data_IF_148858130136
#
_entry.id   IF_148858130136
#
_cell.length_a   1.000
_cell.length_b   1.000
_cell.length_c   1.000
_cell.angle_alpha   90.00
_cell.angle_beta   90.00
_cell.angle_gamma   90.00
#
_symmetry.space_group_name_H-M   'P 1'
#
loop_
_entity.id
_entity.type
_entity.pdbx_description
1 polymer ?
#
# COMPACT_ATOMS: atom_id res chain seq x y z
N UNK A 1 -40.96 -46.31 41.71
CA UNK A 1 -42.26 -45.18 41.21
C UNK A 1 -41.66 -44.77 39.71
N UNK A 2 -41.69 -45.42 38.43
CA UNK A 2 -42.32 -45.42 37.60
C UNK A 2 -43.22 -44.51 37.86
N UNK A 3 -43.89 -43.57 36.03
CA UNK A 3 -43.83 -44.37 34.13
C UNK A 3 -44.32 -43.42 33.75
N UNK A 4 -42.79 -43.26 32.43
CA UNK A 4 -43.70 -43.66 31.23
C UNK A 4 -44.73 -42.65 30.62
N UNK A 5 -45.09 -42.19 29.65
CA UNK A 5 -44.94 -42.61 28.06
C UNK A 5 -45.60 -41.53 27.12
N UNK A 6 -44.46 -41.64 26.19
CA UNK A 6 -44.90 -41.54 24.55
C UNK A 6 -46.40 -40.53 24.04
N UNK A 7 -45.73 -40.29 22.59
CA UNK A 7 -45.92 -40.56 21.37
C UNK A 7 -45.86 -39.26 20.50
N UNK A 8 -45.06 -38.94 19.48
CA UNK A 8 -44.43 -39.80 17.94
C UNK A 8 -45.41 -39.21 17.04
N UNK A 9 -45.70 -39.04 15.66
CA UNK A 9 -46.04 -38.83 14.57
C UNK A 9 -46.95 -38.98 14.01
N UNK A 10 -47.44 -37.64 12.68
CA UNK A 10 -47.87 -37.85 11.92
C UNK A 10 -47.10 -37.30 10.64
N UNK A 11 -47.35 -37.71 9.41
CA UNK A 11 -47.10 -37.79 7.90
C UNK A 11 -47.99 -37.50 7.27
N UNK A 12 -47.39 -36.70 5.44
CA UNK A 12 -47.91 -36.84 4.43
C UNK A 12 -49.29 -36.28 4.12
N UNK A 13 -49.94 -35.97 3.27
CA UNK A 13 -50.82 -35.92 1.97
C UNK A 13 -50.76 -34.72 1.40
N UNK A 14 -50.00 -34.30 0.46
CA UNK A 14 -50.20 -34.23 -1.14
C UNK A 14 -52.32 -33.36 -1.56
N UNK A 15 -51.68 -32.55 -2.37
CA UNK A 15 -51.63 -32.18 -3.64
C UNK A 15 -52.17 -30.97 -4.74
N UNK A 16 -51.57 -30.35 -5.08
CA UNK A 16 -51.43 -29.26 -6.17
C UNK A 16 -52.60 -28.47 -6.42
N UNK A 17 -53.14 -27.39 -6.83
CA UNK A 17 -53.60 -26.58 -7.62
C UNK A 17 -52.93 -25.58 -8.20
N UNK A 18 -52.50 -25.17 -9.38
CA UNK A 18 -51.64 -24.00 -10.24
C UNK A 18 -53.38 -23.41 -10.88
N UNK A 19 -52.54 -21.76 -10.65
CA UNK A 19 -53.34 -20.66 -11.47
C UNK A 19 -52.70 -19.76 -11.70
N UNK A 20 -52.10 -19.90 -12.77
CA UNK A 20 -50.96 -18.50 -13.62
C UNK A 20 -51.26 -16.94 -13.28
N UNK A 21 -49.98 -16.80 -13.38
CA UNK A 21 -49.45 -15.40 -13.76
C UNK A 21 -48.65 -15.60 -14.67
N UNK A 22 -48.81 -15.54 -16.39
CA UNK A 22 -48.36 -15.18 -17.43
C UNK A 22 -48.51 -13.56 -17.68
N UNK A 23 -47.66 -13.02 -17.42
CA UNK A 23 -47.10 -11.82 -18.47
C UNK A 23 -45.40 -12.14 -18.49
N UNK A 24 -45.39 -12.66 -19.81
CA UNK A 24 -44.08 -12.53 -20.83
C UNK A 24 -42.87 -12.19 -20.63
N UNK A 25 -41.93 -13.07 -21.04
CA UNK A 25 -40.35 -13.29 -21.34
C UNK A 25 -40.17 -11.73 -22.02
N UNK A 26 -39.32 -11.33 -21.43
CA UNK A 26 -38.40 -10.46 -22.60
C UNK A 26 -37.09 -11.59 -22.66
N UNK A 27 -36.53 -11.63 -23.74
CA UNK A 27 -35.67 -12.34 -23.78
C UNK A 27 -34.68 -11.99 -23.91
N UNK A 28 -33.85 -12.53 -23.60
CA UNK A 28 -32.00 -12.86 -23.00
C UNK A 28 -31.70 -11.93 -24.58
N UNK A 29 -30.77 -11.43 -24.41
CA UNK A 29 -29.51 -10.92 -25.11
C UNK A 29 -28.86 -9.76 -25.03
N UNK A 30 -27.47 -9.87 -24.38
CA UNK A 30 -26.91 -8.60 -24.56
C UNK A 30 -25.82 -9.74 -24.52
N UNK A 31 -25.04 -9.70 -26.03
CA UNK A 31 -24.02 -10.80 -26.49
C UNK A 31 -22.71 -10.58 -26.15
N UNK A 32 -22.03 -11.61 -25.32
CA UNK A 32 -20.46 -11.93 -25.28
C UNK A 32 -19.82 -11.58 -26.69
N UNK A 33 -19.05 -10.78 -26.81
CA UNK A 33 -17.96 -10.71 -28.34
C UNK A 33 -18.33 -11.09 -29.32
N UNK A 34 -18.85 -10.24 -30.26
CA UNK A 34 -17.67 -10.81 -32.08
C UNK A 34 -17.56 -9.63 -32.40
N UNK A 35 -16.54 -9.36 -32.33
CA UNK A 35 -16.30 -8.69 -33.69
C UNK A 35 -14.63 -9.10 -34.19
N UNK A 36 -15.02 -10.46 -35.01
CA UNK A 36 -13.46 -10.94 -35.64
C UNK A 36 -13.75 -10.29 -37.04
N UNK A 37 -12.56 -9.19 -37.34
CA UNK A 37 -12.47 -9.12 -38.47
C UNK A 37 -11.24 -9.65 -38.98
N UNK A 38 -11.04 -10.79 -39.41
CA UNK A 38 -10.12 -11.13 -40.06
C UNK A 38 -9.22 -10.41 -41.17
N UNK A 39 -7.98 -10.52 -41.23
CA UNK A 39 -7.01 -10.61 -42.12
C UNK A 39 -6.79 -9.24 -42.57
N UNK A 40 -5.28 -8.55 -41.83
CA UNK A 40 -3.79 -7.95 -42.83
C UNK A 40 -3.04 -8.69 -41.55
N UNK A 41 -1.58 -8.87 -41.64
CA UNK A 41 -0.89 -9.58 -41.55
C UNK A 41 0.29 -8.08 -41.53
N UNK A 42 0.22 -7.39 -40.14
CA UNK A 42 1.11 -6.22 -40.35
C UNK A 42 1.61 -6.52 -38.58
N UNK A 43 2.66 -6.98 -38.83
CA UNK A 43 4.08 -7.25 -37.50
C UNK A 43 3.42 -6.54 -36.08
N UNK A 44 3.71 -7.75 -35.67
CA UNK A 44 4.22 -7.42 -34.08
C UNK A 44 4.79 -6.40 -33.28
N UNK A 45 4.48 -5.04 -33.02
CA UNK A 45 5.45 -4.21 -32.84
C UNK A 45 5.53 -4.00 -31.34
N UNK A 46 6.21 -5.66 -31.25
CA UNK A 46 6.90 -5.39 -30.03
C UNK A 46 7.02 -4.46 -29.37
N UNK A 47 6.13 -3.74 -27.77
CA UNK A 47 6.03 -2.44 -26.46
C UNK A 47 7.58 -2.52 -26.59
N UNK A 48 8.57 -1.63 -27.30
CA UNK A 48 9.94 -2.06 -26.75
C UNK A 48 9.65 -0.84 -25.40
N UNK A 49 9.63 -1.54 -24.01
CA UNK A 49 9.80 -1.58 -22.50
C UNK A 49 11.48 -1.41 -23.06
N UNK A 50 12.12 -0.13 -22.75
CA UNK A 50 13.40 -0.02 -23.71
C UNK A 50 14.49 -0.64 -23.38
N UNK A 51 15.61 -1.26 -23.59
CA UNK A 51 16.92 -1.58 -23.22
C UNK A 51 17.54 -0.78 -22.60
N UNK A 52 16.78 -0.29 -21.49
CA UNK A 52 17.05 0.59 -20.30
C UNK A 52 18.03 0.38 -19.04
N UNK A 53 17.24 -0.89 -18.77
CA UNK A 53 17.58 -1.79 -17.45
C UNK A 53 18.72 -2.59 -17.85
N UNK A 54 19.23 -3.24 -19.49
CA UNK A 54 20.12 -4.05 -19.72
C UNK A 54 21.67 -3.49 -19.65
N UNK A 55 21.70 -1.99 -19.21
CA UNK A 55 22.72 -1.16 -19.38
C UNK A 55 23.29 -1.35 -17.85
N UNK A 56 24.12 -1.79 -17.13
CA UNK A 56 24.61 -1.86 -15.69
C UNK A 56 24.73 -0.25 -15.28
N UNK A 57 24.20 0.42 -15.60
CA UNK A 57 24.42 1.88 -15.74
C UNK A 57 23.78 3.36 -15.02
N UNK A 58 23.02 2.24 -14.38
CA UNK A 58 22.17 2.81 -13.10
C UNK A 58 21.52 2.87 -11.77
N UNK A 59 22.58 3.25 -11.04
CA UNK A 59 23.31 2.86 -10.06
C UNK A 59 22.35 4.20 -8.95
N UNK A 60 21.23 3.54 -8.34
CA UNK A 60 20.41 4.58 -7.74
C UNK A 60 20.52 4.54 -6.15
N UNK A 61 20.94 5.92 -5.87
CA UNK A 61 21.50 6.07 -4.30
C UNK A 61 20.62 5.60 -3.43
N UNK A 62 19.53 5.83 -2.99
CA UNK A 62 18.80 5.04 -2.14
C UNK A 62 17.55 4.87 -2.72
N UNK A 63 16.52 4.12 -2.15
CA UNK A 63 14.60 3.99 -2.03
C UNK A 63 14.42 4.85 -0.99
N UNK A 64 13.53 6.17 -1.19
CA UNK A 64 13.22 6.75 -0.20
C UNK A 64 11.36 6.53 0.00
N UNK A 65 11.31 6.35 1.21
CA UNK A 65 9.78 5.59 1.20
C UNK A 65 8.74 6.47 2.47
N UNK A 66 7.57 7.09 1.65
CA UNK A 66 7.11 8.28 2.18
C UNK A 66 5.81 7.95 2.71
N UNK A 67 4.79 8.61 3.24
CA UNK A 67 3.08 9.01 3.00
C UNK A 67 3.14 9.43 1.87
N UNK A 68 1.78 9.81 1.68
CA UNK A 68 0.88 9.85 0.32
C UNK A 68 0.85 12.01 0.85
N UNK A 69 1.24 12.45 2.00
CA UNK A 69 0.46 13.12 2.64
C UNK A 69 0.86 14.79 1.84
N UNK A 70 0.16 15.39 1.36
CA UNK A 70 0.29 16.67 0.28
C UNK A 70 1.05 18.10 1.75
N UNK A 71 0.56 17.45 2.73
CA UNK A 71 1.26 18.61 3.54
C UNK A 71 3.01 18.34 3.74
N UNK A 72 3.43 17.75 3.90
CA UNK A 72 4.68 16.91 3.50
C UNK A 72 5.19 17.04 1.97
N UNK A 73 4.54 16.73 1.03
CA UNK A 73 5.31 16.64 -0.50
C UNK A 73 6.80 17.60 -0.95
N UNK A 74 6.48 18.92 -0.81
CA UNK A 74 7.66 19.80 -1.22
C UNK A 74 9.22 20.02 0.06
N UNK A 75 8.20 19.72 1.07
CA UNK A 75 9.90 19.90 2.33
C UNK A 75 10.25 18.11 2.07
N UNK A 76 10.12 17.47 2.34
CA UNK A 76 10.03 15.65 2.44
C UNK A 76 11.23 15.97 0.73
N UNK A 77 11.02 16.49 -0.12
CA UNK A 77 11.53 16.63 -1.75
C UNK A 77 12.89 17.53 -1.35
N UNK A 78 12.53 18.57 -0.67
CA UNK A 78 13.65 19.75 -0.22
C UNK A 78 14.62 18.59 0.92
N UNK A 79 13.90 18.00 1.48
CA UNK A 79 14.91 17.77 2.60
C UNK A 79 15.70 16.71 2.10
N UNK A 80 15.26 15.41 0.93
CA UNK A 80 15.89 14.52 0.58
C UNK A 80 16.98 14.69 -0.24
N UNK A 81 16.53 16.15 -1.35
CA UNK A 81 17.78 16.66 -2.09
C UNK A 81 18.44 17.44 -1.29
N UNK A 82 18.22 18.75 -0.90
CA UNK A 82 19.49 19.31 -0.16
C UNK A 82 20.14 18.98 1.20
N UNK A 83 19.58 18.01 2.38
CA UNK A 83 20.13 17.89 3.60
C UNK A 83 20.56 16.83 3.21
N UNK A 84 19.87 15.73 2.69
CA UNK A 84 20.40 14.30 2.48
C UNK A 84 21.13 14.29 0.90
N UNK A 85 21.19 15.02 0.10
CA UNK A 85 22.19 15.16 -1.06
C UNK A 85 22.23 14.17 -2.13
N UNK A 86 20.74 13.98 -2.05
CA UNK A 86 20.57 12.84 -2.90
C UNK A 86 20.73 13.18 -4.97
N UNK A 87 19.69 14.71 -4.86
CA UNK A 87 20.07 15.51 -5.66
C UNK A 87 19.10 14.89 -7.31
N UNK A 88 18.39 13.60 -6.47
CA UNK A 88 17.26 13.63 -7.86
C UNK A 88 17.98 11.79 -7.76
N UNK A 89 18.90 11.82 -7.17
CA UNK A 89 19.41 9.94 -7.59
C UNK A 89 18.73 9.15 -6.73
N UNK A 90 17.61 9.17 -7.04
CA UNK A 90 16.62 8.06 -5.71
C UNK A 90 15.60 7.14 -6.23
N UNK A 91 15.10 6.15 -5.74
CA UNK A 91 13.49 5.72 -5.87
C UNK A 91 12.87 6.35 -5.12
N UNK A 92 11.61 6.71 -4.85
CA UNK A 92 10.61 7.44 -4.34
C UNK A 92 9.31 6.46 -4.25
N UNK A 93 8.81 6.11 -3.38
CA UNK A 93 7.87 5.20 -3.60
C UNK A 93 6.74 5.66 -2.02
N UNK A 94 5.44 6.25 -2.66
CA UNK A 94 4.60 6.74 -1.43
C UNK A 94 3.76 6.39 -1.51
N UNK A 95 3.48 5.85 0.34
CA UNK A 95 2.50 4.95 0.35
C UNK A 95 1.82 5.94 1.39
N UNK A 96 0.14 5.63 1.36
CA UNK A 96 -0.69 6.03 2.47
C UNK A 96 -0.19 5.10 3.61
N UNK A 97 -0.09 6.54 4.40
CA UNK A 97 -0.01 5.46 6.05
C UNK A 97 1.80 5.39 6.41
N UNK A 98 2.55 5.72 5.51
CA UNK A 98 3.59 5.54 5.20
C UNK A 98 3.86 3.87 5.34
N UNK A 99 4.83 3.24 6.83
CA UNK A 99 4.98 1.98 6.51
C UNK A 99 4.26 1.39 7.47
N UNK A 100 3.00 1.80 7.86
CA UNK A 100 2.10 0.91 8.85
C UNK A 100 1.51 0.07 8.36
N UNK A 101 1.55 -0.08 6.70
CA UNK A 101 1.13 -0.97 5.55
C UNK A 101 2.03 -2.57 5.72
N UNK A 102 3.34 -1.80 5.61
CA UNK A 102 4.05 -3.14 5.75
C UNK A 102 4.41 -3.91 7.51
N UNK A 103 3.73 -3.40 8.55
CA UNK A 103 3.72 -3.90 9.55
C UNK A 103 2.34 -4.71 9.74
N UNK A 104 1.33 -4.31 8.63
CA UNK A 104 0.28 -5.48 8.65
C UNK A 104 0.62 -6.53 7.94
N UNK A 105 -0.12 -7.94 7.88
CA UNK A 105 0.71 -9.03 7.52
C UNK A 105 -0.09 -9.02 6.33
N UNK A 106 -0.99 -8.49 6.29
CA UNK A 106 -2.10 -8.87 5.06
C UNK A 106 -1.65 -7.93 3.90
N UNK A 107 -0.89 -6.93 4.03
CA UNK A 107 -0.45 -5.96 2.95
C UNK A 107 0.91 -5.97 2.87
N UNK A 108 1.88 -6.47 4.09
CA UNK A 108 3.52 -6.56 4.17
C UNK A 108 4.06 -7.22 2.86
N UNK A 109 3.45 -7.86 2.03
CA UNK A 109 4.03 -8.76 1.01
C UNK A 109 4.15 -8.01 -0.24
N UNK A 110 3.01 -7.24 -0.19
CA UNK A 110 2.98 -6.55 -1.82
C UNK A 110 4.01 -5.21 -1.59
N UNK A 111 3.97 -4.84 0.01
CA UNK A 111 5.26 -3.69 0.00
C UNK A 111 6.43 -4.13 0.13
N UNK A 112 6.75 -5.28 0.46
CA UNK A 112 8.01 -5.81 0.55
C UNK A 112 8.64 -6.20 -0.86
N UNK A 113 7.63 -6.32 -2.10
CA UNK A 113 7.87 -6.66 -2.99
C UNK A 113 7.84 -5.37 -4.32
N UNK A 114 7.25 -4.71 -4.01
CA UNK A 114 7.26 -3.00 -4.35
C UNK A 114 8.72 -2.30 -4.40
N UNK A 115 8.86 -2.43 -2.64
CA UNK A 115 10.37 -2.21 -2.42
C UNK A 115 11.53 -3.41 -3.09
N UNK A 116 11.98 -4.37 -3.24
CA UNK A 116 12.38 -5.85 -3.40
C UNK A 116 12.96 -5.31 -5.57
N UNK A 117 11.58 -4.24 -6.28
CA UNK A 117 12.25 -4.25 -7.01
C UNK A 117 13.06 -3.01 -7.46
N UNK A 118 13.04 -1.55 -6.38
CA UNK A 118 14.36 -0.74 -6.34
C UNK A 118 15.86 -1.54 -5.81
N UNK A 119 15.71 -2.44 -5.06
CA UNK A 119 16.49 -3.68 -4.55
C UNK A 119 17.29 -4.34 -5.96
N UNK A 120 16.64 -4.81 -6.68
CA UNK A 120 16.58 -5.66 -7.55
C UNK A 120 17.03 -5.41 -8.86
N UNK A 121 16.48 -3.90 -9.56
CA UNK A 121 16.55 -3.59 -10.72
C UNK A 121 17.55 -2.28 -10.44
N UNK A 122 17.63 -1.47 -9.59
CA UNK A 122 18.51 0.12 -9.28
C UNK A 122 19.72 -0.14 -8.25
N UNK A 123 19.81 -1.22 -7.55
CA UNK A 123 20.80 -1.57 -7.14
C UNK A 123 21.02 -0.66 -5.53
N UNK A 124 19.88 -0.16 -5.10
CA UNK A 124 20.00 0.35 -4.11
C UNK A 124 20.39 0.01 -2.78
N UNK A 125 21.61 0.80 -2.19
CA UNK A 125 22.02 0.11 -0.86
C UNK A 125 21.61 0.62 0.32
N UNK A 126 20.88 1.74 0.23
CA UNK A 126 20.34 2.58 1.36
C UNK A 126 18.42 2.65 1.15
N UNK A 127 18.01 2.52 2.16
CA UNK A 127 16.83 3.03 2.28
C UNK A 127 16.37 4.18 3.37
N UNK A 128 15.44 5.28 2.99
CA UNK A 128 15.25 6.27 3.89
C UNK A 128 13.43 5.68 4.25
N UNK A 129 13.35 5.56 5.35
CA UNK A 129 11.76 5.64 5.89
C UNK A 129 11.86 7.12 6.17
N UNK A 130 10.59 7.41 5.64
CA UNK A 130 10.06 8.61 7.03
C UNK A 130 8.51 8.39 7.37
N UNK A 131 8.26 8.44 8.41
CA UNK A 131 7.10 8.77 9.26
C UNK A 131 6.84 10.55 9.30
N UNK A 132 5.50 10.82 9.88
CA UNK A 132 5.36 11.61 9.87
C UNK A 132 4.07 12.36 11.09
N UNK A 133 3.97 13.22 11.91
CA UNK A 133 3.18 13.77 12.44
C UNK A 133 1.70 13.69 12.13
N UNK A 134 0.95 13.36 12.33
CA UNK A 134 -0.88 14.11 12.61
C UNK A 134 -1.16 12.81 11.41
N UNK A 135 -0.66 11.82 11.08
CA UNK A 135 -0.58 10.67 9.76
C UNK A 135 -2.63 9.91 10.13
N UNK A 136 -3.29 10.42 9.38
CA UNK A 136 -4.55 10.17 9.36
C UNK A 136 -4.51 8.48 8.99
N UNK A 137 -4.02 8.50 7.83
CA UNK A 137 -4.30 6.54 7.14
C UNK A 137 -3.74 5.76 7.97
N UNK A 138 -2.47 5.92 9.02
CA UNK A 138 -1.26 5.21 9.37
C UNK A 138 -1.93 5.07 11.21
N UNK A 139 -2.27 6.17 11.87
CA UNK A 139 -2.50 6.28 13.20
C UNK A 139 -3.97 6.67 13.69
N UNK A 140 -4.71 7.40 12.73
CA UNK A 140 -5.98 8.24 12.92
C UNK A 140 -5.23 9.63 13.04
N UNK A 141 -4.48 10.11 12.92
CA UNK A 141 -4.13 11.38 13.01
C UNK A 141 -4.13 11.95 14.44
N UNK A 142 -3.24 13.04 14.76
CA UNK A 142 -2.69 13.55 16.05
C UNK A 142 -3.68 13.24 17.02
N UNK A 143 -5.04 13.75 17.21
CA UNK A 143 -5.89 13.44 17.69
C UNK A 143 -6.48 11.99 18.24
N UNK A 144 -6.14 11.09 17.59
CA UNK A 144 -6.14 9.69 18.39
C UNK A 144 -5.06 9.16 19.71
N UNK A 145 -4.16 10.54 19.65
CA UNK A 145 -3.25 9.73 20.84
C UNK A 145 -4.05 10.95 22.01
N UNK A 146 -3.13 10.76 23.21
CA UNK A 146 -3.39 11.88 24.27
C UNK A 146 -2.69 12.91 24.26
N UNK A 147 -1.32 12.42 24.06
CA UNK A 147 -0.85 13.38 24.15
C UNK A 147 0.22 13.31 22.95
N UNK A 148 1.19 14.46 22.38
CA UNK A 148 2.48 14.58 21.03
C UNK A 148 3.39 13.30 21.13
N UNK A 149 4.30 13.39 22.33
CA UNK A 149 4.73 12.48 22.68
C UNK A 149 4.74 11.09 22.58
N UNK A 150 3.27 10.65 22.71
CA UNK A 150 2.90 9.20 22.83
C UNK A 150 2.78 8.88 21.17
N UNK A 151 1.74 9.70 20.46
CA UNK A 151 2.63 9.89 19.09
C UNK A 151 3.83 9.39 18.18
N UNK A 152 4.29 10.15 18.70
CA UNK A 152 6.11 10.24 18.55
C UNK A 152 6.65 8.77 18.66
N UNK A 153 6.56 8.79 19.90
CA UNK A 153 6.72 7.27 20.37
C UNK A 153 6.30 6.38 19.62
N UNK A 154 5.31 6.03 19.35
CA UNK A 154 4.19 4.77 18.71
C UNK A 154 5.02 5.00 17.18
N UNK A 155 4.94 5.92 16.71
CA UNK A 155 5.37 6.31 15.38
C UNK A 155 7.04 5.86 15.28
N UNK A 156 7.72 5.82 15.85
CA UNK A 156 9.07 5.41 16.15
C UNK A 156 9.47 4.18 16.23
N UNK A 157 8.20 3.37 17.10
CA UNK A 157 8.79 1.90 17.84
C UNK A 157 8.07 1.28 16.06
N UNK A 158 6.84 2.30 15.41
CA UNK A 158 6.73 1.12 14.34
C UNK A 158 7.88 1.14 13.16
N UNK A 159 8.16 2.54 12.84
CA UNK A 159 9.34 2.79 12.37
C UNK A 159 10.64 1.91 12.71
N UNK A 160 10.85 1.50 13.75
CA UNK A 160 11.98 0.80 14.26
C UNK A 160 12.27 -1.04 13.98
N UNK A 161 10.53 -1.51 14.14
CA UNK A 161 9.70 -2.67 13.32
C UNK A 161 9.95 -2.52 12.12
N UNK A 162 9.66 -1.51 11.36
CA UNK A 162 9.90 -1.62 10.15
C UNK A 162 11.33 -1.90 9.40
N UNK A 163 12.28 -1.11 10.07
CA UNK A 163 13.43 -1.37 9.91
C UNK A 163 13.97 -2.77 9.80
N UNK A 164 13.35 -3.09 11.09
CA UNK A 164 14.27 -4.72 11.57
C UNK A 164 13.23 -5.85 10.30
N UNK A 165 12.13 -5.78 10.05
CA UNK A 165 11.23 -6.26 8.78
C UNK A 165 12.10 -6.39 7.81
N UNK A 166 12.59 -4.93 7.42
CA UNK A 166 13.65 -4.78 5.96
C UNK A 166 14.92 -5.33 6.02
N UNK A 167 15.56 -5.28 7.15
CA UNK A 167 17.18 -5.64 7.01
C UNK A 167 16.56 -7.37 7.47
N UNK A 168 15.74 -8.05 7.52
CA UNK A 168 15.64 -9.43 7.39
C UNK A 168 15.46 -9.50 6.30
N UNK A 169 14.70 -8.64 5.32
CA UNK A 169 14.88 -9.26 3.84
C UNK A 169 15.76 -8.76 2.94
N UNK A 170 16.01 -7.89 3.60
CA UNK A 170 17.61 -7.16 2.33
C UNK A 170 18.77 -6.72 3.55
N UNK A 171 19.76 -7.91 3.98
CA UNK A 171 20.57 -7.80 5.03
C UNK A 171 21.40 -6.88 4.34
N UNK A 172 21.81 -6.34 3.44
CA UNK A 172 22.88 -5.50 2.71
C UNK A 172 22.27 -4.06 2.77
N UNK A 173 21.08 -4.52 3.08
CA UNK A 173 20.58 -2.53 3.15
C UNK A 173 20.58 -1.75 4.46
N UNK A 174 21.53 -0.22 4.41
CA UNK A 174 21.35 0.69 5.44
C UNK A 174 20.09 1.35 5.37
N UNK A 175 19.54 1.21 6.53
CA UNK A 175 17.92 2.26 6.62
C UNK A 175 17.88 3.10 7.79
N UNK A 176 17.29 4.61 6.86
CA UNK A 176 17.47 4.96 7.72
C UNK A 176 16.32 5.96 8.13
N UNK A 177 15.98 6.15 9.45
CA UNK A 177 14.53 6.39 9.83
C UNK A 177 14.57 7.83 10.25
N UNK A 178 13.41 8.46 9.80
CA UNK A 178 13.24 10.14 9.82
C UNK A 178 11.86 9.88 10.19
N UNK A 179 11.34 11.06 11.63
CA UNK A 179 10.35 11.54 11.61
C UNK A 179 10.02 13.28 11.55
N UNK A 180 9.02 13.22 10.75
CA UNK A 180 8.76 14.79 9.73
C UNK A 180 7.95 15.49 10.73
N UNK A 181 8.02 16.62 11.22
CA UNK A 181 6.57 17.26 12.18
C UNK A 181 6.55 18.77 10.98
N UNK A 182 5.42 19.20 11.56
CA UNK A 182 5.28 21.04 10.82
C UNK A 182 4.41 21.45 11.72
N UNK A 183 4.84 22.64 12.03
CA UNK A 183 4.61 23.41 12.96
C UNK A 183 3.50 24.99 11.82
N UNK A 184 2.54 25.18 12.06
CA UNK A 184 1.76 25.74 11.36
C UNK A 184 2.07 27.80 11.68
N UNK A 185 2.90 28.38 11.40
CA UNK A 185 2.69 29.52 12.20
C UNK A 185 2.62 30.87 10.77
N UNK A 186 1.90 31.88 11.72
CA UNK A 186 1.64 33.11 10.82
C UNK A 186 1.49 32.78 9.05
N UNK A 187 0.81 32.22 8.87
CA UNK A 187 0.70 31.54 7.58
C UNK A 187 1.53 30.41 6.75
N UNK A 188 3.06 30.25 7.62
CA UNK A 188 3.97 29.52 7.16
C UNK A 188 4.18 28.32 7.92
N UNK A 189 4.37 27.20 7.25
CA UNK A 189 4.67 25.88 7.37
C UNK A 189 6.09 25.68 7.82
N UNK A 190 6.80 25.42 9.06
CA UNK A 190 7.46 25.08 9.84
C UNK A 190 8.36 23.76 9.52
N UNK A 191 9.00 22.64 8.85
CA UNK A 191 9.48 21.75 8.85
C UNK A 191 10.40 21.14 9.47
N UNK A 192 10.48 20.18 10.08
CA UNK A 192 11.18 19.69 11.03
C UNK A 192 11.52 18.06 10.78
N UNK A 193 12.63 17.57 9.92
CA UNK A 193 12.96 16.10 9.68
C UNK A 193 13.95 15.58 11.05
N UNK A 194 13.28 14.86 11.60
CA UNK A 194 14.42 14.25 13.07
C UNK A 194 14.73 12.73 12.31
N UNK A 195 16.05 12.32 12.44
CA UNK A 195 16.63 11.39 12.17
C UNK A 195 16.52 10.73 13.90
N UNK A 196 15.90 9.34 13.74
CA UNK A 196 15.54 8.23 14.67
C UNK A 196 16.90 7.24 14.63
N UNK A 197 17.49 6.71 13.94
CA UNK A 197 18.43 5.93 13.67
C UNK A 197 19.04 5.70 12.11
#
# INVERSE_FOLDING_TARGET
MQYMQKNLRNCCFITALLLSCIVTLSTTNTSLATDESTDEIQTHKTVKYSTFFDKKTHWCDALVITCTDFRFTTATQEFINNRLGLKGNYDYISIPGSIRNLLDSRTRNLVLNTFGVSVRLHHVKRVVILGHQDCSIGYGGSKNFSEPLVEYKTICKDLKKARRLMRLRFPHLKVYLYYATVLSKDHQRIYNFKQIL
#
